data_IF_997482986475
#
_entry.id   IF_997482986475
#
_cell.length_a   1.000
_cell.length_b   1.000
_cell.length_c   1.000
_cell.angle_alpha   90.00
_cell.angle_beta   90.00
_cell.angle_gamma   90.00
#
_symmetry.space_group_name_H-M   'P 1'
#
loop_
_entity.id
_entity.type
_entity.pdbx_description
1 polymer ?
#
# COMPACT_ATOMS: atom_id res chain seq x y z
N UNK A 1 -7.39 -20.15 27.40
CA UNK A 1 -8.29 -19.13 26.76
C UNK A 1 -8.60 -19.01 25.21
N UNK A 2 -9.64 -19.83 24.86
CA UNK A 2 -9.82 -20.92 23.48
C UNK A 2 -9.53 -20.27 22.03
N UNK A 3 -9.17 -20.40 21.29
CA UNK A 3 -9.53 -20.36 19.42
C UNK A 3 -9.66 -19.05 19.08
N UNK A 4 -10.98 -18.89 19.66
CA UNK A 4 -12.05 -18.52 18.81
C UNK A 4 -11.40 -16.90 19.89
N UNK A 5 -11.02 -16.59 21.41
CA UNK A 5 -10.71 -15.21 21.87
C UNK A 5 -9.93 -14.92 21.20
N UNK A 6 -8.72 -15.02 20.34
CA UNK A 6 -7.75 -14.44 19.56
C UNK A 6 -8.37 -13.78 17.71
N UNK A 7 -8.89 -14.31 17.64
CA UNK A 7 -9.83 -14.10 16.34
C UNK A 7 -10.80 -13.20 16.67
N UNK A 8 -11.30 -13.14 17.39
CA UNK A 8 -12.63 -11.91 17.71
C UNK A 8 -11.58 -10.27 17.93
N UNK A 9 -10.39 -10.73 18.03
CA UNK A 9 -9.22 -9.58 17.93
C UNK A 9 -9.26 -8.84 16.76
N UNK A 10 -8.51 -10.00 16.02
CA UNK A 10 -8.74 -9.83 14.50
C UNK A 10 -10.07 -9.32 13.86
N UNK A 11 -11.05 -10.15 13.97
CA UNK A 11 -12.65 -9.66 13.52
C UNK A 11 -12.83 -7.84 14.27
N UNK A 12 -12.43 -7.69 15.38
CA UNK A 12 -12.78 -6.64 15.64
C UNK A 12 -12.35 -5.63 14.91
N UNK A 13 -10.71 -5.71 14.95
CA UNK A 13 -9.89 -4.75 14.38
C UNK A 13 -10.38 -4.78 12.60
N UNK A 14 -10.77 -5.58 12.21
CA UNK A 14 -10.57 -5.67 10.20
C UNK A 14 -12.53 -4.92 10.37
N UNK A 15 -13.59 -5.04 11.49
CA UNK A 15 -14.60 -4.27 11.35
C UNK A 15 -14.57 -2.77 11.47
N UNK A 16 -13.60 -2.45 12.68
CA UNK A 16 -12.60 -1.22 12.76
C UNK A 16 -12.40 -0.13 11.69
N UNK A 17 -11.32 -1.31 10.49
CA UNK A 17 -10.39 -0.60 9.41
C UNK A 17 -12.01 -0.30 8.09
N UNK A 18 -12.72 -1.37 8.15
CA UNK A 18 -13.93 -0.97 7.22
C UNK A 18 -14.96 -0.49 7.64
N UNK A 19 -15.09 0.09 8.91
CA UNK A 19 -15.73 1.48 8.90
C UNK A 19 -15.50 2.59 8.91
N UNK A 20 -13.90 2.64 8.94
CA UNK A 20 -13.18 4.08 8.99
C UNK A 20 -13.33 4.32 7.63
N UNK A 21 -13.21 3.41 6.44
CA UNK A 21 -13.34 3.91 5.14
C UNK A 21 -13.70 4.85 4.63
N UNK A 22 -15.50 5.25 4.77
CA UNK A 22 -16.06 6.36 4.52
C UNK A 22 -15.93 7.30 5.18
N UNK A 23 -14.98 7.81 6.62
CA UNK A 23 -14.90 9.03 6.90
C UNK A 23 -13.43 8.96 7.10
N UNK A 24 -12.61 8.48 6.42
CA UNK A 24 -11.07 8.98 6.64
C UNK A 24 -10.91 9.45 5.61
N UNK A 25 -11.72 9.65 4.51
CA UNK A 25 -11.27 10.92 3.37
C UNK A 25 -11.37 11.94 3.93
N UNK A 26 -13.16 12.50 4.65
CA UNK A 26 -13.44 13.67 5.25
C UNK A 26 -12.34 14.21 6.29
N UNK A 27 -11.86 13.17 6.97
CA UNK A 27 -11.22 13.13 8.45
C UNK A 27 -10.06 13.89 7.55
N UNK A 28 -9.31 13.41 6.20
CA UNK A 28 -7.87 13.74 6.02
C UNK A 28 -8.35 14.81 5.37
N UNK A 29 -8.83 15.23 4.55
CA UNK A 29 -9.45 16.39 3.70
C UNK A 29 -9.44 17.91 4.80
N UNK A 30 -10.39 17.39 6.00
CA UNK A 30 -10.15 18.20 7.04
C UNK A 30 -8.87 18.79 7.55
N UNK A 31 -8.16 18.00 7.70
CA UNK A 31 -6.79 18.13 8.27
C UNK A 31 -5.75 19.15 7.57
N UNK A 32 -5.46 18.73 6.02
CA UNK A 32 -5.21 19.13 5.00
C UNK A 32 -5.59 20.71 4.56
N UNK A 33 -7.16 20.67 5.04
CA UNK A 33 -7.75 22.19 4.65
C UNK A 33 -7.10 23.02 5.76
N UNK A 34 -6.47 22.55 7.29
CA UNK A 34 -6.19 23.08 8.23
C UNK A 34 -4.54 23.14 8.32
N UNK A 35 -3.75 22.40 7.40
CA UNK A 35 -2.76 22.23 7.23
C UNK A 35 -1.64 21.64 8.49
N UNK A 36 -2.47 20.46 9.20
CA UNK A 36 -2.26 19.74 9.82
C UNK A 36 -1.80 18.23 9.56
N UNK A 37 -1.33 17.66 8.46
CA UNK A 37 -0.90 16.82 7.89
C UNK A 37 0.49 16.51 9.01
N UNK A 38 1.23 17.22 8.59
CA UNK A 38 2.44 17.26 9.51
C UNK A 38 2.42 16.83 10.86
N UNK A 39 1.41 17.20 11.73
CA UNK A 39 1.18 16.82 12.84
C UNK A 39 0.65 15.72 13.25
N UNK A 40 0.06 15.09 12.40
CA UNK A 40 -0.42 13.55 12.62
C UNK A 40 0.53 12.61 11.93
N UNK A 41 1.52 12.78 11.25
CA UNK A 41 2.30 12.00 10.56
C UNK A 41 3.69 12.46 12.06
N UNK A 42 3.89 13.66 12.22
CA UNK A 42 5.18 13.50 13.75
C UNK A 42 4.00 12.31 15.35
N UNK A 43 2.91 12.78 15.37
CA UNK A 43 1.74 11.98 16.11
C UNK A 43 2.21 10.84 15.67
N UNK A 44 1.86 10.05 14.68
CA UNK A 44 2.19 8.62 14.68
C UNK A 44 3.62 8.19 15.16
N UNK A 45 4.70 9.35 14.68
CA UNK A 45 5.89 8.58 14.87
C UNK A 45 5.98 8.51 16.16
N UNK A 46 5.78 9.82 17.10
CA UNK A 46 5.92 9.89 18.68
C UNK A 46 5.12 8.78 19.52
N UNK A 47 4.13 8.50 19.15
CA UNK A 47 3.42 7.08 19.40
C UNK A 47 4.41 5.80 19.49
N UNK A 48 4.64 5.87 17.97
CA UNK A 48 6.01 4.24 17.81
C UNK A 48 7.14 4.32 18.60
N UNK A 49 7.72 5.62 18.86
CA UNK A 49 8.75 5.82 19.71
C UNK A 49 8.36 5.57 20.96
N UNK A 50 6.91 5.81 21.40
CA UNK A 50 6.32 5.60 23.06
C UNK A 50 6.08 4.06 22.95
N UNK A 51 5.99 3.89 22.59
CA UNK A 51 5.78 2.35 22.76
C UNK A 51 6.64 1.27 22.35
N UNK A 52 7.29 1.63 21.28
CA UNK A 52 9.40 1.22 21.61
C UNK A 52 9.80 1.43 22.87
N UNK A 53 10.10 2.65 23.59
CA UNK A 53 10.12 3.04 24.77
C UNK A 53 9.42 1.75 26.31
N UNK A 54 8.43 1.81 26.00
CA UNK A 54 7.46 0.97 26.84
C UNK A 54 7.99 -0.63 26.63
N UNK A 55 8.21 -0.85 25.63
CA UNK A 55 8.42 -2.27 25.42
C UNK A 55 9.89 -2.59 25.86
N UNK A 56 10.72 -1.44 25.69
CA UNK A 56 12.51 -1.80 26.31
C UNK A 56 11.88 -1.78 27.56
N UNK A 57 11.12 -1.26 27.94
CA UNK A 57 10.80 -1.07 29.93
C UNK A 57 10.42 -2.27 30.08
N UNK A 58 9.60 -2.94 29.75
CA UNK A 58 9.19 -4.00 29.90
C UNK A 58 9.73 -5.55 29.79
N UNK A 59 11.06 -5.00 28.72
CA UNK A 59 11.82 -6.34 28.62
C UNK A 59 12.60 -5.88 29.46
N UNK A 60 13.16 -5.04 29.54
CA UNK A 60 14.17 -4.97 31.09
C UNK A 60 13.87 -5.23 32.17
N UNK A 61 12.44 -5.05 32.50
CA UNK A 61 11.54 -6.06 33.71
C UNK A 61 11.95 -7.64 33.86
N UNK A 62 12.56 -8.38 32.87
CA UNK A 62 12.32 -9.95 32.51
C UNK A 62 13.70 -10.49 32.80
N UNK A 63 15.04 -9.82 33.08
CA UNK A 63 16.42 -9.78 32.70
C UNK A 63 16.56 -11.36 33.13
N UNK A 64 16.43 -12.58 32.89
CA UNK A 64 16.84 -13.56 33.67
C UNK A 64 16.99 -14.42 31.99
N UNK A 65 16.17 -14.20 31.04
CA UNK A 65 16.08 -15.08 29.62
C UNK A 65 17.15 -14.68 29.00
N UNK A 66 18.42 -15.48 28.81
CA UNK A 66 19.59 -15.78 27.77
C UNK A 66 19.74 -14.71 26.35
N UNK A 67 18.33 -14.92 25.65
CA UNK A 67 18.07 -14.51 24.40
C UNK A 67 17.60 -13.16 24.20
N UNK A 68 17.27 -12.87 25.66
CA UNK A 68 16.50 -11.84 25.26
C UNK A 68 17.72 -10.26 24.79
N UNK A 69 18.88 -10.45 24.87
CA UNK A 69 19.43 -9.01 23.82
C UNK A 69 19.08 -9.29 22.27
N UNK A 70 19.53 -10.43 21.65
CA UNK A 70 19.19 -10.59 20.45
C UNK A 70 17.66 -10.71 19.83
N UNK A 71 16.95 -10.91 20.67
CA UNK A 71 15.62 -10.67 20.67
C UNK A 71 15.33 -9.29 20.44
N UNK A 72 15.89 -8.59 21.40
CA UNK A 72 15.34 -7.16 21.62
C UNK A 72 16.59 -6.38 20.79
N UNK A 73 17.48 -6.48 20.08
CA UNK A 73 17.92 -5.98 19.06
C UNK A 73 17.10 -6.26 17.15
N UNK A 74 16.76 -7.57 17.61
CA UNK A 74 16.01 -8.04 16.15
C UNK A 74 15.09 -7.39 16.50
N UNK A 75 14.43 -6.65 17.29
CA UNK A 75 12.98 -6.47 17.23
C UNK A 75 13.23 -4.65 17.00
N UNK A 76 14.54 -3.83 17.50
CA UNK A 76 14.70 -3.33 17.09
C UNK A 76 15.18 -2.47 15.85
N UNK A 77 15.83 -3.56 14.79
CA UNK A 77 16.39 -3.77 13.71
C UNK A 77 14.89 -3.50 12.61
N UNK A 78 13.98 -4.21 12.97
CA UNK A 78 12.58 -4.69 12.71
C UNK A 78 11.82 -3.58 12.57
N UNK A 79 12.08 -2.99 13.88
CA UNK A 79 11.19 -1.59 13.90
C UNK A 79 12.20 -0.39 13.22
N UNK A 80 13.39 -0.29 12.67
CA UNK A 80 13.57 0.43 12.01
C UNK A 80 13.39 0.61 10.65
N UNK A 81 14.08 -1.04 9.91
CA UNK A 81 13.30 -1.32 8.75
C UNK A 81 11.81 -0.63 8.72
N UNK A 82 10.42 -1.31 9.80
CA UNK A 82 9.39 -0.75 9.53
C UNK A 82 9.37 0.46 9.31
N UNK A 83 9.75 1.19 10.20
CA UNK A 83 9.57 2.83 10.37
C UNK A 83 10.45 3.78 8.69
N UNK A 84 11.84 2.70 8.22
CA UNK A 84 12.09 3.20 7.02
C UNK A 84 11.44 2.71 5.76
N UNK A 85 10.93 1.92 5.58
CA UNK A 85 9.78 1.16 4.68
C UNK A 85 9.27 2.16 4.75
N UNK A 86 8.32 2.91 5.81
CA UNK A 86 6.75 3.27 5.63
C UNK A 86 7.12 4.69 5.34
N UNK A 87 8.86 5.49 5.90
CA UNK A 87 8.87 6.67 5.33
C UNK A 87 9.48 7.00 3.89
N UNK A 88 9.96 5.92 3.00
CA UNK A 88 10.60 5.36 1.95
C UNK A 88 9.35 5.38 0.91
N UNK A 89 8.20 4.85 0.99
CA UNK A 89 7.44 3.96 0.23
C UNK A 89 6.03 5.08 0.65
N UNK A 90 5.98 5.59 1.09
CA UNK A 90 4.24 6.80 1.48
C UNK A 90 4.99 8.16 1.31
N UNK A 91 4.38 8.81 0.63
CA UNK A 91 4.19 10.18 -0.19
C UNK A 91 3.32 10.91 1.34
N UNK A 92 2.34 10.06 1.61
CA UNK A 92 1.25 10.94 1.68
C UNK A 92 0.99 10.47 3.24
N UNK A 93 -0.22 10.95 4.21
CA UNK A 93 -0.46 10.84 5.46
C UNK A 93 -1.20 9.58 5.08
N UNK A 94 -1.90 9.77 4.46
CA UNK A 94 -3.25 8.19 4.37
C UNK A 94 -2.76 6.85 4.10
N UNK A 95 -1.46 7.01 3.17
CA UNK A 95 -0.62 6.00 3.07
C UNK A 95 0.29 5.14 3.97
N UNK A 96 0.59 6.36 5.25
CA UNK A 96 1.41 5.82 6.12
C UNK A 96 0.38 5.39 7.35
N UNK A 97 -0.52 5.66 7.46
CA UNK A 97 -2.07 5.04 8.03
C UNK A 97 -2.27 3.28 7.56
N UNK A 98 -2.15 3.51 6.39
CA UNK A 98 -2.65 2.12 6.06
C UNK A 98 -1.14 0.82 6.26
N UNK A 99 -0.08 1.84 5.93
CA UNK A 99 1.39 1.22 6.11
C UNK A 99 0.99 0.09 7.75
N UNK A 100 0.80 1.68 8.74
CA UNK A 100 0.92 0.86 10.14
C UNK A 100 -0.43 0.00 10.34
N UNK A 101 -1.65 0.18 9.70
CA UNK A 101 -2.67 -0.67 9.89
C UNK A 101 -3.07 -2.40 9.48
N UNK A 102 -2.07 -2.14 8.52
CA UNK A 102 -1.82 -3.36 8.04
C UNK A 102 -0.71 -4.19 8.85
N UNK A 103 0.60 -3.47 9.09
CA UNK A 103 1.15 -3.98 9.87
C UNK A 103 0.73 -4.83 11.36
N UNK A 104 -0.45 -3.67 12.02
CA UNK A 104 -0.88 -4.25 12.95
C UNK A 104 -1.58 -5.37 12.82
N UNK A 105 -2.41 -5.44 11.55
CA UNK A 105 -3.70 -6.57 11.25
C UNK A 105 -2.08 -7.67 11.23
N UNK A 106 -1.29 -7.39 10.31
CA UNK A 106 -0.87 -9.08 10.37
C UNK A 106 0.00 -9.60 11.70
N UNK A 107 0.36 -8.81 12.61
CA UNK A 107 1.13 -8.76 13.39
C UNK A 107 -0.40 -9.98 14.60
N UNK A 108 -1.47 -9.17 14.40
CA UNK A 108 -3.11 -9.76 15.31
C UNK A 108 -3.29 -11.42 14.37
N UNK A 109 -3.08 -11.07 13.48
CA UNK A 109 -3.03 -12.17 12.84
C UNK A 109 -2.13 -13.67 13.24
N UNK A 110 -0.84 -12.89 13.60
CA UNK A 110 0.43 -13.62 13.46
C UNK A 110 0.01 -14.49 14.72
N UNK A 111 -0.63 -13.22 16.11
CA UNK A 111 -0.96 -13.91 17.20
C UNK A 111 -1.99 -14.89 17.34
N UNK A 112 -2.95 -14.79 16.36
CA UNK A 112 -3.78 -15.50 16.54
C UNK A 112 -4.13 -16.54 15.51
N UNK A 113 -3.58 -17.32 14.67
CA UNK A 113 -2.76 -18.37 14.21
C UNK A 113 -1.67 -19.08 15.07
N UNK A 114 -1.40 -18.44 15.71
CA UNK A 114 -0.12 -19.17 16.61
C UNK A 114 -1.00 -19.97 17.94
N UNK A 115 -1.85 -19.64 17.96
CA UNK A 115 -2.84 -20.66 18.81
C UNK A 115 -3.02 -22.26 18.67
N UNK A 116 -2.95 -22.07 17.39
CA UNK A 116 -3.50 -23.46 16.72
C UNK A 116 -2.22 -24.24 15.60
N UNK A 117 -1.30 -23.34 15.27
CA UNK A 117 -0.22 -23.54 14.21
C UNK A 117 0.89 -22.93 14.24
N UNK A 118 2.13 -24.31 14.49
CA UNK A 118 3.23 -23.91 14.92
C UNK A 118 3.79 -23.90 13.63
N UNK A 119 5.55 -23.37 13.55
CA UNK A 119 6.48 -22.97 12.43
C UNK A 119 5.93 -22.63 11.41
N UNK A 120 5.65 -23.03 10.00
CA UNK A 120 5.42 -22.31 8.87
C UNK A 120 4.07 -22.26 8.66
N UNK A 121 2.91 -23.03 9.11
CA UNK A 121 1.72 -23.15 9.20
C UNK A 121 1.11 -21.83 9.79
N UNK A 122 1.94 -21.38 10.79
CA UNK A 122 1.06 -19.83 11.59
C UNK A 122 1.61 -19.01 11.18
N UNK A 123 2.49 -18.55 10.08
CA UNK A 123 2.73 -17.89 8.93
C UNK A 123 2.17 -17.84 8.07
N UNK A 124 1.62 -19.03 7.11
CA UNK A 124 0.99 -19.40 6.37
C UNK A 124 -0.44 -18.98 6.42
N UNK A 125 -1.28 -18.97 7.57
CA UNK A 125 -2.53 -18.90 7.59
C UNK A 125 -2.53 -17.76 8.06
N UNK A 126 -1.57 -16.89 8.64
CA UNK A 126 -1.74 -15.40 9.15
C UNK A 126 -1.24 -14.55 7.63
N UNK A 127 -0.42 -14.89 7.06
CA UNK A 127 -0.27 -14.14 5.73
C UNK A 127 -1.59 -14.38 4.88
N UNK A 128 -2.26 -15.59 4.58
CA UNK A 128 -3.37 -15.38 3.84
C UNK A 128 -4.70 -14.80 4.79
N UNK A 129 -4.65 -14.73 5.91
CA UNK A 129 -5.47 -14.04 6.39
C UNK A 129 -5.54 -12.28 6.41
N UNK A 130 -4.23 -12.06 6.69
CA UNK A 130 -4.05 -10.33 6.44
C UNK A 130 -4.27 -10.29 4.94
N UNK A 131 -3.58 -10.72 3.74
CA UNK A 131 -3.45 -10.78 2.69
C UNK A 131 -5.30 -10.28 2.08
N UNK A 132 -5.77 -11.49 2.63
CA UNK A 132 -7.13 -11.51 2.02
C UNK A 132 -8.17 -10.29 2.58
N UNK A 133 -7.58 -9.87 3.96
CA UNK A 133 -8.56 -8.57 4.29
C UNK A 133 -7.83 -7.30 3.78
N UNK A 134 -6.47 -6.89 3.30
CA UNK A 134 -6.12 -6.22 2.56
C UNK A 134 -7.11 -6.31 1.11
N UNK A 135 -6.55 -7.33 0.53
CA UNK A 135 -7.95 -7.14 -0.81
C UNK A 135 -8.91 -7.22 -0.89
N UNK A 136 -9.86 -7.38 0.14
CA UNK A 136 -11.10 -7.26 0.24
C UNK A 136 -11.33 -5.85 0.42
N UNK A 137 -10.49 -5.14 1.50
CA UNK A 137 -10.66 -3.64 1.28
C UNK A 137 -10.34 -2.22 0.39
N UNK A 138 -9.68 -2.94 -0.44
CA UNK A 138 -9.43 -2.20 -1.64
C UNK A 138 -10.76 -2.59 -2.63
N UNK A 139 -11.43 -3.94 -2.85
CA UNK A 139 -12.50 -4.10 -3.41
C UNK A 139 -13.44 -3.22 -2.78
N UNK A 140 -13.99 -3.05 -1.43
CA UNK A 140 -14.76 -1.97 -0.89
C UNK A 140 -14.30 -0.72 -1.42
N UNK A 141 -13.22 -0.37 -0.80
CA UNK A 141 -12.79 1.15 -1.46
C UNK A 141 -13.15 1.26 -3.33
N UNK A 142 -13.18 0.53 -4.04
CA UNK A 142 -12.88 0.68 -5.28
C UNK A 142 -14.83 0.61 -5.33
N UNK A 143 -15.22 -0.03 -4.59
CA UNK A 143 -16.83 0.10 -4.24
C UNK A 143 -17.66 1.73 -3.88
N UNK A 144 -17.07 2.06 -2.68
CA UNK A 144 -17.39 3.35 -2.37
C UNK A 144 -17.13 4.73 -3.48
N UNK A 145 -17.88 5.33 -3.87
CA UNK A 145 -18.27 6.53 -4.43
C UNK A 145 -17.12 7.45 -4.63
N UNK A 146 -16.87 8.12 -3.14
CA UNK A 146 -15.76 8.95 -2.91
C UNK A 146 -14.16 8.30 -2.45
N UNK A 147 -14.44 6.72 -3.64
CA UNK A 147 -12.89 6.22 -3.31
C UNK A 147 -12.58 5.54 -4.47
N UNK A 148 -11.46 5.22 -4.61
CA UNK A 148 -10.71 4.53 -6.03
C UNK A 148 -9.80 3.49 -5.21
N UNK A 149 -10.31 2.29 -6.64
CA UNK A 149 -9.32 1.19 -5.67
C UNK A 149 -7.86 1.49 -6.17
N UNK A 150 -6.58 1.38 -5.54
CA UNK A 150 -5.56 1.71 -5.74
C UNK A 150 -4.70 0.40 -5.77
N UNK A 151 -4.32 0.27 -6.31
CA UNK A 151 -3.41 -0.96 -6.31
C UNK A 151 -1.63 -0.94 -5.79
N UNK A 152 -1.14 0.35 -5.77
CA UNK A 152 -0.42 0.52 -4.70
C UNK A 152 -0.17 0.42 -3.23
N UNK A 153 -1.92 0.89 -2.86
CA UNK A 153 -2.70 0.66 -1.30
C UNK A 153 -2.11 -0.79 -1.24
N UNK A 154 -2.66 -1.65 -1.84
CA UNK A 154 -2.82 -2.94 -2.09
C UNK A 154 -1.01 -3.44 -1.83
N UNK A 155 -0.29 -2.95 -2.39
CA UNK A 155 1.14 -3.38 -2.13
C UNK A 155 1.64 -2.78 -1.04
N UNK A 156 1.15 -2.00 -0.92
CA UNK A 156 1.28 -0.94 0.79
C UNK A 156 1.04 -2.13 2.23
N UNK A 157 -0.28 -2.27 1.71
CA UNK A 157 -0.35 -3.76 2.64
C UNK A 157 -0.25 -4.76 2.82
N UNK A 158 0.30 -5.60 1.50
CA UNK A 158 0.80 -6.61 1.73
C UNK A 158 2.80 -6.19 2.02
N UNK A 159 3.15 -5.09 1.91
CA UNK A 159 4.63 -5.35 2.30
C UNK A 159 4.40 -5.00 3.86
N UNK A 160 3.68 -4.24 4.06
CA UNK A 160 3.36 -3.96 5.68
C UNK A 160 3.08 -5.21 6.49
N UNK A 161 2.05 -6.18 5.85
CA UNK A 161 2.15 -7.31 6.30
C UNK A 161 3.18 -8.00 6.66
N UNK A 162 3.83 -8.35 5.85
CA UNK A 162 5.07 -9.19 4.98
C UNK A 162 6.02 -8.74 5.44
N UNK A 163 6.74 -7.39 6.03
CA UNK A 163 8.35 -7.22 7.08
C UNK A 163 7.45 -7.43 8.35
N UNK A 164 6.21 -7.59 8.93
CA UNK A 164 5.67 -8.48 10.23
C UNK A 164 5.25 -9.92 10.06
N UNK A 165 5.52 -10.55 9.36
CA UNK A 165 5.59 -11.71 9.40
C UNK A 165 6.86 -12.09 9.26
N UNK A 166 7.42 -11.71 8.14
CA UNK A 166 9.05 -11.98 8.14
C UNK A 166 9.97 -11.72 9.50
N UNK A 167 9.70 -10.04 9.89
CA UNK A 167 10.27 -10.50 11.82
C UNK A 167 9.34 -11.15 12.27
N UNK A 168 8.67 -11.50 12.47
CA UNK A 168 8.01 -12.86 13.49
C UNK A 168 8.46 -14.22 13.13
N UNK A 169 8.60 -14.53 11.97
CA UNK A 169 9.33 -15.45 11.45
C UNK A 169 10.76 -15.57 12.21
N UNK A 170 11.73 -14.95 11.79
CA UNK A 170 13.31 -14.18 12.32
C UNK A 170 13.45 -14.42 13.79
N UNK A 171 12.77 -14.18 14.39
CA UNK A 171 12.39 -13.16 15.58
C UNK A 171 11.73 -14.88 16.33
N UNK A 172 10.80 -15.54 16.04
CA UNK A 172 10.50 -16.74 16.69
C UNK A 172 10.52 -17.66 15.69
N UNK A 173 11.34 -18.51 15.47
CA UNK A 173 11.27 -19.58 14.82
C UNK A 173 10.80 -20.93 15.83
N UNK A 174 9.63 -21.52 15.60
CA UNK A 174 9.23 -22.74 16.02
C UNK A 174 9.26 -22.65 17.84
N UNK A 175 8.82 -21.31 18.45
CA UNK A 175 8.73 -21.38 19.47
C UNK A 175 7.44 -22.14 20.04
N UNK A 176 7.57 -23.69 20.62
CA UNK A 176 6.79 -24.67 20.75
C UNK A 176 6.22 -24.65 22.57
N UNK A 177 7.23 -23.47 22.99
CA UNK A 177 6.62 -22.91 24.29
C UNK A 177 5.23 -23.19 24.70
N UNK A 178 4.43 -22.95 23.87
CA UNK A 178 2.77 -22.31 24.82
C UNK A 178 2.13 -23.48 25.04
N UNK A 179 2.74 -24.85 24.76
CA UNK A 179 1.30 -25.94 24.96
C UNK A 179 2.56 -26.73 26.02
N UNK A 180 3.26 -26.54 26.52
CA UNK A 180 4.32 -27.34 27.46
C UNK A 180 3.86 -27.10 29.03
N UNK A 181 3.40 -26.40 29.52
CA UNK A 181 3.17 -26.07 30.85
C UNK A 181 1.67 -26.64 31.67
N UNK A 182 0.56 -27.03 30.98
CA UNK A 182 -0.36 -27.37 31.31
C UNK A 182 -0.58 -29.27 30.80
N UNK A 183 -0.05 -29.78 30.51
CA UNK A 183 -0.36 -30.98 30.33
C UNK A 183 0.43 -31.52 31.73
N UNK A 184 -0.87 -32.34 32.31
CA UNK A 184 -0.95 -33.15 33.29
C UNK A 184 0.31 -33.89 33.24
N UNK A 185 1.21 -33.98 34.18
CA UNK A 185 2.22 -34.88 34.58
C UNK A 185 1.53 -36.25 34.74
N UNK A 186 1.76 -37.17 33.87
CA UNK A 186 0.66 -38.16 34.19
C UNK A 186 1.58 -39.34 35.22
N UNK A 187 1.20 -39.31 36.69
CA UNK A 187 2.03 -39.34 37.33
C UNK A 187 3.07 -41.01 36.78
N UNK A 188 1.78 -41.54 36.28
CA UNK A 188 2.24 -43.31 35.88
C UNK A 188 3.16 -43.47 34.61
N UNK A 189 4.84 -43.88 35.58
CA UNK A 189 5.83 -44.06 34.59
C UNK A 189 5.07 -45.81 33.71
N UNK A 190 5.21 -45.21 32.54
CA UNK A 190 5.49 -46.05 31.67
C UNK A 190 6.93 -45.51 30.58
N UNK A 191 8.07 -45.88 30.69
CA UNK A 191 8.92 -45.55 29.83
C UNK A 191 8.72 -46.27 28.33
N UNK A 192 7.79 -45.35 28.20
CA UNK A 192 7.42 -45.44 26.28
C UNK A 192 7.71 -44.46 26.08
N UNK A 193 8.32 -44.13 24.51
CA UNK A 193 9.33 -43.60 23.37
C UNK A 193 8.24 -41.97 23.45
N UNK A 194 9.53 -41.27 24.37
CA UNK A 194 9.24 -39.89 23.99
C UNK A 194 8.36 -39.53 22.41
N UNK A 195 7.39 -39.28 22.13
CA UNK A 195 7.25 -39.48 21.00
C UNK A 195 7.89 -37.92 20.24
N UNK A 196 9.07 -37.90 19.73
CA UNK A 196 9.99 -36.87 18.88
C UNK A 196 9.17 -35.70 19.09
N UNK A 197 9.37 -34.83 20.05
CA UNK A 197 10.42 -33.89 19.87
C UNK A 197 11.15 -33.61 18.56
N UNK A 198 10.89 -34.19 17.35
CA UNK A 198 10.92 -33.08 16.23
C UNK A 198 10.85 -32.08 15.70
N UNK A 199 11.28 -31.16 16.37
CA UNK A 199 10.91 -29.76 16.09
C UNK A 199 11.11 -30.40 14.30
N UNK A 200 10.21 -29.67 13.83
CA UNK A 200 9.79 -30.01 12.37
C UNK A 200 10.74 -29.11 11.59
N UNK A 201 11.80 -29.18 11.22
CA UNK A 201 13.11 -28.45 10.11
C UNK A 201 11.93 -28.54 9.22
N UNK A 202 11.90 -26.87 9.01
CA UNK A 202 11.01 -26.82 7.64
C UNK A 202 11.18 -27.37 6.54
N UNK A 203 10.00 -28.00 5.99
CA UNK A 203 10.10 -29.10 5.12
C UNK A 203 10.50 -28.54 3.78
N UNK A 204 10.98 -29.51 2.66
CA UNK A 204 11.34 -28.83 1.11
C UNK A 204 9.97 -27.61 1.07
N UNK A 205 9.08 -28.10 1.04
CA UNK A 205 7.81 -27.50 0.94
C UNK A 205 7.43 -25.91 1.53
N UNK A 206 7.83 -26.33 2.70
CA UNK A 206 7.90 -25.13 3.95
C UNK A 206 8.87 -23.81 3.02
N UNK A 207 10.18 -24.17 2.70
CA UNK A 207 10.74 -23.46 1.95
C UNK A 207 10.67 -23.10 0.53
N UNK A 208 9.97 -24.04 -0.46
CA UNK A 208 9.71 -23.31 -1.50
C UNK A 208 8.23 -22.36 -1.19
N UNK A 209 7.60 -22.61 -0.22
CA UNK A 209 6.59 -21.33 -0.03
C UNK A 209 6.68 -20.10 0.71
N UNK A 210 7.51 -20.26 1.21
CA UNK A 210 8.40 -18.67 1.60
C UNK A 210 8.67 -18.44 0.36
N UNK A 211 9.36 -19.07 -0.55
CA UNK A 211 10.23 -18.38 -1.52
C UNK A 211 9.47 -18.45 -2.62
N UNK A 212 8.42 -18.86 -2.76
CA UNK A 212 6.69 -18.47 -3.89
C UNK A 212 6.13 -17.04 -3.34
N UNK A 213 6.02 -17.20 -1.57
CA UNK A 213 5.56 -15.81 -1.18
C UNK A 213 6.82 -14.35 -1.15
N UNK A 214 8.01 -14.52 -1.37
CA UNK A 214 8.83 -13.80 -1.16
C UNK A 214 8.84 -13.26 -3.06
N UNK A 215 9.00 -14.13 -3.94
CA UNK A 215 8.48 -13.99 -5.32
C UNK A 215 7.29 -13.43 -5.60
N UNK A 216 6.00 -13.92 -4.78
CA UNK A 216 4.81 -13.01 -5.36
C UNK A 216 5.03 -11.55 -4.88
N UNK A 217 5.67 -11.64 -3.62
CA UNK A 217 5.86 -10.16 -3.31
C UNK A 217 6.92 -9.23 -4.04
N UNK A 218 7.97 -9.90 -4.55
CA UNK A 218 8.58 -9.13 -5.59
C UNK A 218 8.16 -8.79 -6.86
N UNK A 219 7.13 -9.43 -7.28
CA UNK A 219 6.84 -9.82 -8.71
C UNK A 219 5.78 -8.92 -8.41
N UNK A 220 5.00 -8.71 -7.25
CA UNK A 220 4.30 -7.45 -7.15
C UNK A 220 4.54 -6.04 -7.23
N UNK A 221 5.94 -6.01 -6.18
CA UNK A 221 6.47 -5.00 -5.98
C UNK A 221 7.10 -4.30 -7.32
N UNK A 222 7.57 -5.24 -8.62
CA UNK A 222 8.17 -5.49 -9.68
C UNK A 222 7.39 -4.49 -10.62
N UNK A 223 6.27 -5.35 -11.13
CA UNK A 223 4.86 -4.88 -11.18
C UNK A 223 4.23 -3.61 -11.14
N UNK A 224 4.61 -3.23 -9.65
CA UNK A 224 4.21 -1.77 -9.36
C UNK A 224 4.91 -0.88 -9.70
N UNK A 225 6.61 -1.22 -9.63
CA UNK A 225 7.59 -0.33 -10.17
C UNK A 225 7.48 -0.33 -12.01
N UNK A 226 7.27 -1.08 -12.63
CA UNK A 226 7.02 -1.13 -13.97
C UNK A 226 6.23 -0.04 -14.32
N UNK A 227 6.89 1.46 -14.89
CA UNK A 227 6.87 2.81 -15.54
C UNK A 227 5.69 2.64 -17.05
N UNK A 228 4.83 3.43 -17.23
CA UNK A 228 4.07 3.33 -18.26
C UNK A 228 5.20 4.14 -19.78
N UNK A 229 5.06 3.26 -20.69
CA UNK A 229 5.81 3.59 -21.80
C UNK A 229 5.26 5.17 -22.40
N UNK A 230 5.58 6.13 -22.11
CA UNK A 230 4.64 7.32 -22.83
C UNK A 230 4.67 7.04 -24.56
N UNK A 231 5.10 6.09 -25.20
CA UNK A 231 5.02 5.98 -26.47
C UNK A 231 3.15 5.26 -26.39
N UNK A 232 2.29 4.60 -25.87
CA UNK A 232 1.07 4.44 -25.80
C UNK A 232 0.20 5.73 -25.61
N UNK A 233 0.60 6.81 -25.04
CA UNK A 233 0.02 8.03 -24.90
C UNK A 233 0.33 8.72 -26.37
N UNK A 234 0.97 8.68 -26.96
CA UNK A 234 1.72 9.44 -28.06
C UNK A 234 -0.08 9.05 -29.29
N UNK A 235 -0.31 10.32 -29.57
CA UNK A 235 -1.29 10.78 -30.58
C UNK A 235 -1.87 11.75 -31.21
N UNK A 236 -2.85 11.90 -31.77
CA UNK A 236 -4.10 13.28 -31.74
C UNK A 236 -5.05 12.57 -30.78
N UNK A 237 -5.28 13.55 -29.88
CA UNK A 237 -6.57 13.58 -28.92
C UNK A 237 -7.48 15.31 -29.11
N UNK A 238 -8.57 15.01 -29.19
CA UNK A 238 -9.42 15.94 -29.48
C UNK A 238 -10.96 16.09 -28.27
N UNK A 239 -11.20 17.30 -28.24
CA UNK A 239 -12.18 17.37 -27.45
C UNK A 239 -13.31 18.80 -27.81
N UNK A 240 -14.64 18.43 -27.91
CA UNK A 240 -15.41 19.43 -27.75
C UNK A 240 -15.27 20.58 -26.58
N UNK A 241 -14.74 21.40 -26.70
CA UNK A 241 -14.95 22.49 -25.17
C UNK A 241 -15.96 23.15 -25.13
N UNK A 242 -16.50 23.28 -23.59
CA UNK A 242 -17.43 24.34 -23.60
C UNK A 242 -17.83 25.77 -24.29
N UNK A 243 -16.75 26.02 -24.48
CA UNK A 243 -16.36 27.34 -25.33
C UNK A 243 -16.40 27.05 -26.90
N UNK A 244 -17.25 26.03 -27.63
CA UNK A 244 -17.64 25.83 -28.86
C UNK A 244 -16.68 25.38 -29.95
N UNK A 245 -15.70 25.75 -29.34
CA UNK A 245 -14.07 25.37 -30.64
C UNK A 245 -13.78 24.32 -30.04
N UNK A 246 -13.41 23.23 -30.64
CA UNK A 246 -12.71 22.03 -30.98
C UNK A 246 -11.13 22.05 -30.69
N UNK A 247 -10.59 21.50 -29.43
CA UNK A 247 -9.26 21.57 -29.13
C UNK A 247 -8.52 20.48 -29.58
N UNK A 248 -7.51 20.23 -30.26
CA UNK A 248 -6.64 19.04 -30.64
C UNK A 248 -5.58 19.62 -29.90
N UNK A 249 -5.31 18.20 -29.10
CA UNK A 249 -3.76 18.09 -28.39
C UNK A 249 -2.98 16.81 -29.40
N UNK A 250 -1.91 17.29 -29.42
CA UNK A 250 -0.89 16.30 -29.73
C UNK A 250 0.07 16.04 -28.64
N UNK A 251 0.15 14.86 -28.49
CA UNK A 251 1.60 14.09 -27.76
C UNK A 251 2.61 13.59 -28.18
N UNK A 252 3.54 13.79 -28.64
CA UNK A 252 4.62 13.50 -28.96
C UNK A 252 5.48 11.98 -28.44
N UNK A 253 5.83 11.27 -28.91
CA UNK A 253 6.51 10.11 -28.05
C UNK A 253 7.92 10.71 -27.02
N UNK A 254 8.88 11.69 -27.86
CA UNK A 254 9.39 12.80 -26.94
C UNK A 254 9.51 13.57 -25.44
N UNK A 255 7.65 13.61 -25.49
CA UNK A 255 7.56 14.18 -24.37
C UNK A 255 6.84 15.88 -24.37
N UNK A 256 6.90 15.74 -25.76
CA UNK A 256 6.01 17.26 -26.35
C UNK A 256 4.70 17.18 -26.27
N UNK A 257 4.10 18.37 -25.75
CA UNK A 257 2.55 18.02 -25.86
C UNK A 257 2.86 19.45 -26.57
N UNK A 258 1.45 19.64 -27.81
CA UNK A 258 1.21 20.92 -28.90
C UNK A 258 -0.68 20.74 -28.41
N UNK A 259 -0.96 22.12 -28.11
CA UNK A 259 -2.67 22.04 -28.32
C UNK A 259 -2.63 22.89 -29.68
N UNK A 260 -3.79 22.75 -30.02
CA UNK A 260 -4.32 24.39 -31.08
C UNK A 260 -5.86 23.59 -31.00
N UNK A 261 -6.55 25.14 -31.02
CA UNK A 261 -7.85 25.63 -30.94
C UNK A 261 -7.82 25.73 -33.21
N UNK A 262 -9.34 25.63 -33.54
CA UNK A 262 -9.70 25.80 -34.74
C UNK A 262 -9.18 27.87 -35.17
N UNK A 263 -9.54 28.15 -33.98
CA UNK A 263 -8.51 29.73 -33.96
C UNK A 263 -6.70 29.85 -34.75
N UNK A 264 -6.37 28.44 -34.36
CA UNK A 264 -5.02 28.72 -35.04
C UNK A 264 -4.33 29.44 -33.73
N UNK A 265 -4.82 29.58 -32.59
CA UNK A 265 -3.90 29.44 -31.21
C UNK A 265 -3.06 27.94 -30.81
N UNK A 266 -2.19 28.38 -30.64
CA UNK A 266 -1.66 27.19 -30.15
C UNK A 266 -0.77 27.25 -28.21
N UNK A 267 -0.82 26.21 -28.13
CA UNK A 267 0.19 26.15 -26.63
C UNK A 267 0.89 24.98 -26.37
N UNK A 268 2.51 25.06 -26.48
CA UNK A 268 3.01 23.59 -26.09
C UNK A 268 3.70 23.58 -25.25
N UNK A 269 3.89 22.88 -23.93
CA UNK A 269 4.44 22.03 -23.08
C UNK A 269 5.17 20.84 -22.87
N UNK A 270 5.41 20.33 -21.57
CA UNK A 270 6.01 19.04 -21.27
C UNK A 270 4.91 18.44 -20.47
N UNK A 271 5.39 17.01 -20.92
CA UNK A 271 4.01 16.13 -19.74
C UNK A 271 5.45 15.07 -18.95
N UNK A 272 5.16 15.00 -17.98
CA UNK A 272 5.21 13.84 -16.69
C UNK A 272 4.55 12.86 -16.54
N UNK A 273 4.49 11.82 -17.19
CA UNK A 273 3.42 10.44 -16.85
C UNK A 273 3.88 9.93 -15.71
N UNK A 274 2.69 10.93 -14.37
CA UNK A 274 3.37 9.96 -13.09
C UNK A 274 2.12 8.86 -12.89
N UNK A 275 1.98 8.46 -11.62
CA UNK A 275 1.39 7.24 -11.40
C UNK A 275 1.90 5.65 -11.95
N UNK A 276 1.32 4.54 -11.39
CA UNK A 276 2.12 3.57 -11.93
C UNK A 276 0.61 2.64 -13.09
N UNK A 277 1.15 1.40 -13.24
CA UNK A 277 0.27 0.58 -14.33
C UNK A 277 -0.94 0.26 -13.78
N UNK A 278 -1.14 0.95 -11.87
CA UNK A 278 -1.93 -0.26 -11.29
C UNK A 278 -3.28 0.91 -11.04
N UNK A 279 -2.58 2.16 -11.01
CA UNK A 279 -3.86 3.40 -10.47
C UNK A 279 -4.16 4.22 -11.86
N UNK A 280 -3.71 3.88 -12.90
CA UNK A 280 -3.81 4.29 -14.44
C UNK A 280 -3.00 5.19 -14.42
N UNK A 281 -2.29 5.96 -15.93
CA UNK A 281 -1.52 7.04 -16.13
C UNK A 281 -2.17 8.24 -15.43
N UNK A 282 -1.15 8.81 -14.84
CA UNK A 282 -1.70 10.76 -14.52
C UNK A 282 -0.63 11.40 -15.48
N UNK A 283 -1.32 11.98 -15.50
CA UNK A 283 -0.51 13.27 -17.30
C UNK A 283 -0.49 14.21 -16.31
N UNK A 284 0.54 14.73 -16.01
CA UNK A 284 1.01 16.07 -15.14
C UNK A 284 1.63 16.88 -16.27
N UNK A 285 1.34 17.83 -16.53
CA UNK A 285 1.44 18.59 -18.24
C UNK A 285 1.62 20.22 -17.77
N UNK A 286 2.73 20.36 -17.86
CA UNK A 286 3.58 21.74 -17.90
C UNK A 286 3.55 22.68 -18.84
N UNK A 287 2.80 24.12 -19.00
CA UNK A 287 2.87 24.63 -20.24
C UNK A 287 3.85 25.38 -20.33
N UNK A 288 4.33 25.57 -21.35
CA UNK A 288 6.02 26.51 -21.30
C UNK A 288 5.78 27.58 -22.31
N UNK A 289 4.74 27.65 -23.34
CA UNK A 289 4.25 29.07 -24.32
C UNK A 289 2.71 28.25 -24.81
N UNK A 290 2.34 29.98 -24.94
CA UNK A 290 1.21 30.41 -25.52
C UNK A 290 1.02 31.26 -26.11
N UNK A 291 0.50 31.32 -27.56
CA UNK A 291 0.29 32.27 -28.33
C UNK A 291 -1.09 32.40 -29.02
N UNK A 292 -1.74 33.38 -28.90
CA UNK A 292 -2.92 33.92 -29.78
C UNK A 292 -3.73 34.81 -28.38
N UNK A 293 -5.14 35.11 -29.75
CA UNK A 293 -5.82 36.29 -28.21
C UNK A 293 -7.06 35.19 -28.47
N UNK A 294 -7.22 34.01 -28.09
CA UNK A 294 -8.28 33.36 -27.75
C UNK A 294 -8.76 32.84 -26.26
N UNK A 295 -10.24 33.58 -25.94
CA UNK A 295 -10.61 34.01 -24.42
C UNK A 295 -10.62 32.11 -24.05
N UNK A 296 -10.59 31.32 -24.57
CA UNK A 296 -9.97 29.63 -24.21
C UNK A 296 -9.43 29.52 -23.29
N UNK A 297 -9.53 28.67 -22.01
CA UNK A 297 -8.95 28.71 -20.40
C UNK A 297 -7.43 28.45 -20.28
N UNK A 298 -6.92 28.18 -21.49
CA UNK A 298 -5.51 27.74 -21.61
C UNK A 298 -4.45 29.34 -21.38
N UNK A 299 -4.86 30.38 -22.24
CA UNK A 299 -4.35 31.54 -21.87
C UNK A 299 -4.06 31.75 -20.65
N UNK A 300 -5.50 31.53 -19.71
CA UNK A 300 -5.24 32.33 -18.36
C UNK A 300 -4.47 31.31 -17.06
N UNK A 301 -3.98 30.32 -17.79
CA UNK A 301 -3.32 29.26 -16.58
C UNK A 301 -1.77 28.84 -17.40
N UNK A 302 -0.97 29.74 -17.65
CA UNK A 302 0.47 29.72 -18.21
C UNK A 302 1.34 29.53 -16.54
N UNK A 303 1.69 28.35 -16.72
CA UNK A 303 2.47 27.80 -15.24
C UNK A 303 1.98 27.57 -14.23
N UNK A 304 0.65 26.57 -14.99
CA UNK A 304 -0.03 25.47 -13.47
C UNK A 304 0.36 24.03 -14.21
N UNK A 305 0.09 23.34 -12.81
CA UNK A 305 -0.14 22.14 -13.70
C UNK A 305 -1.20 21.44 -13.55
N UNK A 306 -1.52 20.76 -14.75
CA UNK A 306 -2.99 20.06 -14.92
C UNK A 306 -2.55 18.49 -15.55
N UNK A 307 -3.26 17.81 -14.20
CA UNK A 307 -3.45 16.31 -14.33
C UNK A 307 -4.84 15.67 -15.54
N UNK A 308 -4.67 14.37 -15.21
CA UNK A 308 -5.46 13.90 -16.11
C UNK A 308 -5.36 12.30 -16.33
N UNK A 309 -6.06 11.80 -16.16
CA UNK A 309 -6.51 10.09 -15.73
C UNK A 309 -6.47 9.83 -16.97
N UNK A 310 -5.79 9.00 -17.57
CA UNK A 310 -5.60 8.22 -19.14
C UNK A 310 -6.41 7.40 -18.70
N UNK A 311 -7.58 6.95 -19.75
CA UNK A 311 -7.78 5.35 -20.11
C UNK A 311 -7.61 5.43 -21.91
N UNK A 312 -7.33 3.71 -21.90
CA UNK A 312 -7.12 3.62 -23.57
C UNK A 312 -7.75 4.42 -24.96
N UNK A 313 -8.85 5.07 -24.80
CA UNK A 313 -9.60 5.99 -25.59
C UNK A 313 -10.24 7.20 -25.02
N UNK A 314 -9.74 7.85 -23.44
CA UNK A 314 -9.98 8.48 -23.06
C UNK A 314 -9.08 9.43 -22.30
N UNK A 315 -8.93 10.62 -22.19
CA UNK A 315 -8.11 11.71 -21.48
C UNK A 315 -9.30 12.58 -20.34
N UNK A 316 -9.31 12.09 -19.60
CA UNK A 316 -10.20 12.77 -18.52
C UNK A 316 -9.49 14.20 -18.07
N UNK A 317 -9.97 15.34 -17.80
CA UNK A 317 -9.48 16.31 -17.23
C UNK A 317 -9.81 16.10 -15.24
N UNK A 318 -9.06 16.01 -14.53
CA UNK A 318 -9.92 15.92 -13.04
C UNK A 318 -9.97 16.03 -12.44
N UNK A 319 -10.34 17.36 -12.45
CA UNK A 319 -11.22 18.42 -11.93
C UNK A 319 -12.61 18.96 -13.12
N UNK A 320 -12.35 18.46 -14.05
CA UNK A 320 -14.01 18.28 -15.16
C UNK A 320 -14.21 17.78 -15.74
N UNK A 321 -15.45 16.91 -15.52
CA UNK A 321 -15.39 15.05 -16.31
C UNK A 321 -16.56 15.29 -17.54
N UNK A 322 -16.84 16.91 -17.52
CA UNK A 322 -17.64 17.03 -18.58
C UNK A 322 -17.49 16.90 -19.83
N UNK A 323 -16.17 16.98 -20.55
CA UNK A 323 -15.47 17.50 -21.27
C UNK A 323 -14.48 16.28 -21.75
N UNK A 324 -14.26 15.22 -21.59
CA UNK A 324 -13.46 14.50 -21.96
C UNK A 324 -12.36 14.30 -23.20
N UNK A 325 -11.06 14.12 -23.54
CA UNK A 325 -11.02 13.99 -24.85
C UNK A 325 -11.07 12.55 -25.28
N UNK A 326 -11.40 12.38 -26.85
CA UNK A 326 -11.12 11.61 -27.46
C UNK A 326 -10.01 11.13 -28.03
N UNK A 327 -9.43 9.93 -28.52
CA UNK A 327 -8.46 10.11 -29.38
C UNK A 327 -9.19 10.34 -31.15
N UNK A 328 -8.26 11.08 -31.73
CA UNK A 328 -8.64 11.21 -32.95
C UNK A 328 -9.31 10.64 -33.63
N UNK A 329 -9.80 10.29 -34.61
CA UNK A 329 -10.15 8.89 -35.44
C UNK A 329 -9.30 8.86 -36.45
N UNK A 330 -8.50 7.69 -36.49
CA UNK A 330 -7.16 7.20 -37.52
C UNK A 330 -6.89 8.39 -38.54
N UNK A 331 -6.32 9.54 -38.08
CA UNK A 331 -5.87 10.53 -38.94
C UNK A 331 -4.27 10.04 -38.66
N UNK A 332 -3.49 8.89 -39.72
CA UNK A 332 -1.45 8.98 -39.51
C UNK A 332 -1.31 10.10 -39.39
N UNK A 333 -0.26 10.41 -37.94
CA UNK A 333 0.48 11.34 -37.71
C UNK A 333 1.37 11.92 -38.57
#
# INVERSE_FOLDING_TARGET
MGFLSAWKWVLLYTVAIFFSLPFTRRLMDALEARNLQGLLSFSILFCLIALAALFFRFLRRNDKDPRQPGLTIGLLVLSAVFLASMVWMTSVTIERIHFFEYGLLAFLCLHAAGRRHQGFRRFFHAGAAALTIGFLDEVIQGLLPNRYYDSRDLLLNMTASGLVLLGGFALFPGDDRVHGKDAPQNPRGTAGRNPRRDGLAPTPSDKIAVILLVLVVLAFVWIGSVQWDPVLLAGCWERENPCGVDETMQIDPAGLIVWRDQSGAHASGTFEITGNRLDGPQLRITVKAASGSGDCAWAADRGRDRYYRVDERLLLFCVEPSHPFRRCGSQPF
#
